data_IF_168665351547
#
_entry.id   IF_168665351547
#
_cell.length_a   1.000
_cell.length_b   1.000
_cell.length_c   1.000
_cell.angle_alpha   90.00
_cell.angle_beta   90.00
_cell.angle_gamma   90.00
#
_symmetry.space_group_name_H-M   'P 1'
#
loop_
_entity.id
_entity.type
_entity.pdbx_description
1 polymer ?
#
# COMPACT_ATOMS: atom_id res chain seq x y z
N UNK A 1 -25.27 -4.93 -8.60
CA UNK A 1 -23.72 -5.00 -7.94
C UNK A 1 -23.59 -3.05 -7.63
N UNK A 2 -23.43 -2.92 -6.67
CA UNK A 2 -22.91 -1.55 -5.81
C UNK A 2 -22.23 -0.99 -7.05
N UNK A 3 -22.19 0.12 -7.02
CA UNK A 3 -21.23 0.59 -7.85
C UNK A 3 -20.02 1.38 -7.38
N UNK A 4 -19.21 1.37 -7.39
CA UNK A 4 -17.60 1.33 -6.86
C UNK A 4 -17.29 2.33 -6.53
N UNK A 5 -18.11 3.54 -6.57
CA UNK A 5 -18.29 4.88 -6.42
C UNK A 5 -17.78 5.08 -4.88
N UNK A 6 -16.28 6.38 -5.29
CA UNK A 6 -16.11 7.21 -3.88
C UNK A 6 -17.50 8.07 -3.70
N UNK A 7 -17.62 8.75 -2.50
CA UNK A 7 -18.07 10.12 -2.43
C UNK A 7 -17.29 10.96 -3.21
N UNK A 8 -17.68 11.93 -3.75
CA UNK A 8 -17.02 13.56 -3.97
C UNK A 8 -16.17 13.99 -3.08
N UNK A 9 -16.38 14.19 -1.77
CA UNK A 9 -15.53 14.52 -0.71
C UNK A 9 -14.50 13.10 -0.80
N UNK A 10 -14.73 11.91 -1.11
CA UNK A 10 -13.70 11.40 -0.55
C UNK A 10 -12.55 11.28 -1.91
N UNK A 11 -13.35 11.50 -3.02
CA UNK A 11 -12.19 11.92 -4.40
C UNK A 11 -11.48 13.30 -4.02
N UNK A 12 -12.18 14.39 -3.77
CA UNK A 12 -11.54 15.22 -3.58
C UNK A 12 -10.03 15.34 -2.22
N UNK A 13 -10.43 14.19 -1.30
CA UNK A 13 -9.52 14.15 -0.25
C UNK A 13 -8.32 13.60 -0.56
N UNK A 14 -8.69 12.64 -1.69
CA UNK A 14 -7.65 11.92 -2.11
C UNK A 14 -6.68 12.84 -2.67
N UNK A 15 -7.22 13.35 -3.70
CA UNK A 15 -6.55 14.04 -4.93
C UNK A 15 -5.63 15.38 -4.25
N UNK A 16 -6.12 15.95 -2.97
CA UNK A 16 -5.67 17.09 -2.17
C UNK A 16 -4.39 16.08 -1.36
N UNK A 17 -4.22 15.28 -1.06
CA UNK A 17 -3.64 13.98 0.00
C UNK A 17 -2.53 14.09 -1.71
N UNK A 18 -2.83 13.31 -2.00
CA UNK A 18 -1.59 13.03 -3.32
C UNK A 18 -1.15 13.95 -4.13
N UNK A 19 -1.80 15.25 -4.26
CA UNK A 19 -1.21 16.29 -4.81
C UNK A 19 -0.36 17.58 -3.71
N UNK A 20 -0.87 17.70 -2.65
CA UNK A 20 -0.07 18.79 -1.95
C UNK A 20 0.18 18.38 -0.56
N UNK A 21 -0.16 17.17 -0.06
CA UNK A 21 0.51 16.82 1.48
C UNK A 21 1.98 15.87 1.29
N UNK A 22 2.16 15.11 0.09
CA UNK A 22 3.27 14.23 0.31
C UNK A 22 3.92 14.12 -1.40
N UNK A 23 4.92 13.61 -1.19
CA UNK A 23 5.80 13.64 -2.60
C UNK A 23 5.30 12.14 -3.15
N UNK A 24 5.13 12.15 -4.11
CA UNK A 24 4.47 10.69 -4.85
C UNK A 24 5.66 9.38 -4.72
N UNK A 25 6.69 10.39 -4.86
CA UNK A 25 7.94 8.80 -4.70
C UNK A 25 8.47 8.63 -3.52
N UNK A 26 8.09 9.49 -2.55
CA UNK A 26 8.81 9.65 -0.75
C UNK A 26 7.32 8.92 -0.56
N UNK A 27 5.95 9.09 -1.00
CA UNK A 27 5.06 8.18 -0.37
C UNK A 27 5.21 6.73 -1.27
N UNK A 28 5.50 6.35 -2.30
CA UNK A 28 5.93 5.10 -2.52
C UNK A 28 6.82 4.05 -1.91
N UNK A 29 7.89 4.94 -1.31
CA UNK A 29 8.68 4.89 -0.66
C UNK A 29 8.26 3.82 0.79
N UNK A 30 7.70 4.82 1.42
CA UNK A 30 7.28 4.63 3.02
C UNK A 30 6.27 3.45 2.56
N UNK A 31 5.19 3.48 1.60
CA UNK A 31 4.56 2.20 1.73
C UNK A 31 4.85 0.63 2.09
N UNK A 32 6.03 1.27 0.68
CA UNK A 32 7.28 -0.27 0.71
C UNK A 32 7.95 0.21 1.71
N UNK A 33 8.45 0.64 2.37
CA UNK A 33 9.18 0.10 4.05
C UNK A 33 8.25 -0.48 4.59
N UNK A 34 7.13 -0.43 4.71
CA UNK A 34 6.12 -0.90 5.82
C UNK A 34 5.81 -1.86 5.28
N UNK A 35 4.87 -1.95 4.10
CA UNK A 35 5.30 -3.56 3.80
C UNK A 35 6.28 -4.62 3.62
N UNK A 36 7.21 -3.95 3.67
CA UNK A 36 8.66 -4.92 3.73
C UNK A 36 8.67 -5.10 4.97
N UNK A 37 8.70 -4.22 6.16
CA UNK A 37 8.80 -4.34 7.61
C UNK A 37 7.73 -5.46 7.93
N UNK A 38 6.27 -5.05 7.65
CA UNK A 38 5.51 -6.56 8.21
C UNK A 38 5.30 -7.58 7.59
N UNK A 39 5.82 -7.94 6.15
CA UNK A 39 6.23 -9.21 5.44
C UNK A 39 7.39 -9.91 6.27
N UNK A 40 8.57 -8.93 6.73
CA UNK A 40 9.51 -10.02 7.60
C UNK A 40 9.18 -10.11 8.83
N UNK A 41 7.89 -9.31 9.82
CA UNK A 41 7.38 -9.74 10.60
C UNK A 41 6.95 -11.18 10.81
N UNK A 42 6.06 -11.12 9.47
CA UNK A 42 5.12 -12.16 9.05
C UNK A 42 6.29 -13.43 8.98
N UNK A 43 7.17 -13.44 8.47
CA UNK A 43 8.25 -14.41 8.02
C UNK A 43 8.87 -14.96 9.02
N UNK A 44 9.42 -13.98 10.52
CA UNK A 44 9.57 -14.31 11.30
C UNK A 44 8.81 -15.17 12.44
N UNK A 45 7.76 -15.01 12.57
CA UNK A 45 7.16 -15.78 13.12
C UNK A 45 6.59 -16.78 12.65
N UNK A 46 7.80 -17.70 13.04
CA UNK A 46 7.59 -19.58 12.11
C UNK A 46 6.46 -20.39 12.70
N UNK A 47 5.69 -20.22 13.97
CA UNK A 47 5.05 -20.69 14.28
C UNK A 47 3.66 -20.86 13.48
N UNK A 48 3.57 -19.28 13.22
CA UNK A 48 1.89 -18.50 12.68
C UNK A 48 2.01 -17.74 11.31
N UNK A 49 3.01 -18.25 10.63
CA UNK A 49 3.59 -17.79 8.61
C UNK A 49 2.24 -17.72 8.35
N UNK A 50 1.71 -18.93 8.22
CA UNK A 50 0.44 -19.43 7.10
C UNK A 50 -0.90 -18.63 8.07
N UNK A 51 -1.13 -18.41 8.93
CA UNK A 51 -1.96 -17.68 9.29
C UNK A 51 -2.17 -15.90 9.64
N UNK A 52 -0.85 -15.42 9.50
CA UNK A 52 -0.19 -13.65 9.47
C UNK A 52 -0.49 -13.72 7.93
N UNK A 53 0.64 -14.56 7.36
CA UNK A 53 0.43 -14.31 5.57
C UNK A 53 -1.13 -14.06 5.32
N UNK A 54 -2.25 -14.98 5.71
CA UNK A 54 -3.27 -14.77 5.13
C UNK A 54 -3.96 -13.47 5.64
N UNK A 55 -3.63 -13.12 6.47
CA UNK A 55 -4.17 -12.03 6.99
C UNK A 55 -3.13 -10.55 6.60
N UNK A 56 -2.33 -10.88 6.06
CA UNK A 56 -1.76 -9.85 5.12
C UNK A 56 -2.18 -9.67 3.70
N UNK A 57 -2.08 -10.96 3.20
CA UNK A 57 -2.25 -10.95 2.07
C UNK A 57 -2.95 -9.79 1.04
N UNK A 58 -4.04 -9.33 0.81
CA UNK A 58 -4.81 -8.73 -0.10
C UNK A 58 -4.07 -7.22 0.30
N UNK A 59 -4.17 -6.82 2.28
CA UNK A 59 -3.41 -5.94 2.22
C UNK A 59 -1.94 -5.77 1.62
N UNK A 60 -1.14 -6.42 1.47
CA UNK A 60 0.27 -6.09 1.12
C UNK A 60 -0.05 -5.93 -0.56
N UNK A 61 -0.90 -6.90 -1.27
CA UNK A 61 -1.15 -6.49 -2.63
C UNK A 61 -1.41 -4.98 -3.06
N UNK A 62 -2.52 -4.64 -2.28
CA UNK A 62 -3.13 -3.31 -2.64
C UNK A 62 -1.79 -2.33 -2.39
N UNK A 63 -1.16 -2.21 -1.43
CA UNK A 63 -0.24 -1.14 -1.05
C UNK A 63 0.81 -1.19 -1.78
N UNK A 64 1.59 -2.53 -2.02
CA UNK A 64 2.38 -2.25 -3.62
C UNK A 64 1.68 -1.91 -5.16
N UNK A 65 0.69 -2.64 -5.35
CA UNK A 65 -0.04 -1.84 -6.31
C UNK A 65 -0.09 -0.46 -6.20
N UNK A 66 -0.47 0.56 -5.14
CA UNK A 66 -0.72 1.73 -4.87
C UNK A 66 1.04 2.06 -5.08
N UNK A 67 1.62 1.67 -4.22
CA UNK A 67 3.24 1.77 -4.45
C UNK A 67 3.46 2.36 -5.95
N UNK A 68 3.37 1.31 -6.66
CA UNK A 68 3.72 1.08 -7.83
C UNK A 68 3.27 2.34 -8.84
N UNK A 69 1.69 2.51 -8.53
CA UNK A 69 1.25 3.53 -9.48
C UNK A 69 1.61 4.88 -8.84
N UNK A 70 2.37 5.02 -7.68
CA UNK A 70 2.46 6.29 -7.37
C UNK A 70 4.06 6.33 -7.47
N UNK A 71 4.79 5.47 -7.80
CA UNK A 71 6.26 5.30 -8.53
C UNK A 71 6.29 4.35 -9.26
N UNK A 72 6.11 4.60 -10.98
CA UNK A 72 6.63 3.19 -12.25
C UNK A 72 7.58 2.77 -11.69
N UNK A 73 8.81 3.62 -11.32
CA UNK A 73 10.33 3.03 -11.18
C UNK A 73 10.77 2.69 -10.07
N UNK A 74 9.55 2.11 -9.04
CA UNK A 74 10.32 2.00 -7.72
C UNK A 74 10.62 0.72 -7.62
N UNK A 75 11.03 -0.62 -8.56
CA UNK A 75 11.31 -1.54 -8.70
C UNK A 75 13.14 -1.69 -9.84
N UNK A 76 13.70 -0.39 -9.86
CA UNK A 76 14.59 -0.31 -10.68
C UNK A 76 15.97 0.81 -9.84
N UNK A 77 15.03 1.51 -8.78
CA UNK A 77 16.11 2.07 -7.10
C UNK A 77 16.79 0.28 -6.78
#
# INVERSE_FOLDING_TARGET
MSTKTLSKEAEIGLMNFFNDRIDPLDMARAIRQVNLTLALGVLNDQENIQLNAAKLGDSFYWLNELAEILDPYLDLE
#
